data_IF_689345997355
#
_entry.id   IF_689345997355
#
_cell.length_a   1.000
_cell.length_b   1.000
_cell.length_c   1.000
_cell.angle_alpha   90.00
_cell.angle_beta   90.00
_cell.angle_gamma   90.00
#
_symmetry.space_group_name_H-M   'P 1'
#
loop_
_entity.id
_entity.type
_entity.pdbx_description
1 polymer ?
#
# COMPACT_ATOMS: atom_id res chain seq x y z
N UNK A 1 12.17 30.66 -16.81
CA UNK A 1 11.70 30.42 -15.67
C UNK A 1 12.03 30.98 -14.58
N UNK A 2 11.35 31.59 -13.85
CA UNK A 2 11.33 32.61 -12.78
C UNK A 2 11.12 31.50 -11.40
N UNK A 3 11.65 31.74 -10.01
CA UNK A 3 10.91 31.82 -9.04
C UNK A 3 10.06 32.69 -8.09
N UNK A 4 8.58 32.98 -8.76
CA UNK A 4 7.68 33.98 -8.11
C UNK A 4 6.52 33.15 -8.49
N UNK A 5 5.70 33.99 -7.77
CA UNK A 5 3.95 33.39 -7.78
C UNK A 5 3.49 34.23 -9.33
N UNK A 6 2.51 33.95 -10.11
CA UNK A 6 2.23 34.86 -10.70
C UNK A 6 1.11 36.09 -10.51
N UNK A 7 0.87 36.05 -9.04
CA UNK A 7 0.21 37.15 -8.53
C UNK A 7 1.50 38.25 -8.52
N UNK A 8 2.84 37.96 -8.38
CA UNK A 8 3.83 39.26 -8.11
C UNK A 8 3.88 39.10 -9.85
N UNK A 9 4.06 38.49 -10.90
CA UNK A 9 4.42 38.41 -12.00
C UNK A 9 3.39 39.37 -12.74
N UNK A 10 2.34 39.23 -12.54
CA UNK A 10 1.06 39.51 -13.70
C UNK A 10 1.32 40.77 -13.34
N UNK A 11 1.66 42.00 -12.10
CA UNK A 11 1.17 43.67 -12.57
C UNK A 11 2.50 43.73 -12.98
N UNK A 12 3.59 43.44 -13.15
CA UNK A 12 4.85 43.50 -13.69
C UNK A 12 4.79 43.43 -14.97
N UNK A 13 4.21 42.70 -15.73
CA UNK A 13 4.28 42.57 -17.30
C UNK A 13 4.50 44.13 -18.03
N UNK A 14 5.47 43.71 -18.94
CA UNK A 14 5.52 44.80 -20.01
C UNK A 14 5.18 44.47 -21.32
N UNK A 15 4.99 45.61 -22.22
CA UNK A 15 4.70 44.73 -23.78
C UNK A 15 6.25 44.26 -24.12
N UNK A 16 5.78 43.43 -25.04
CA UNK A 16 6.57 42.12 -25.07
C UNK A 16 7.24 41.03 -24.33
N UNK A 17 6.63 40.55 -22.90
CA UNK A 17 6.71 39.85 -22.44
C UNK A 17 5.11 39.27 -22.21
N UNK A 18 4.66 38.16 -22.20
CA UNK A 18 3.59 37.09 -21.67
C UNK A 18 4.36 35.77 -20.81
N UNK A 19 2.94 35.72 -19.91
CA UNK A 19 3.68 34.39 -19.16
C UNK A 19 3.05 33.17 -20.18
N UNK A 20 4.38 31.87 -20.26
CA UNK A 20 4.08 31.28 -21.05
C UNK A 20 3.48 30.00 -20.39
N UNK A 21 3.82 29.65 -19.35
CA UNK A 21 3.49 28.59 -18.11
C UNK A 21 3.45 28.89 -16.75
N UNK A 22 2.06 28.77 -16.11
CA UNK A 22 2.63 28.71 -14.55
C UNK A 22 2.25 27.71 -14.07
N UNK A 23 3.69 26.89 -13.63
CA UNK A 23 4.19 25.51 -13.29
C UNK A 23 3.76 25.07 -11.42
N UNK A 24 3.91 26.07 -10.61
CA UNK A 24 3.57 25.65 -9.45
C UNK A 24 3.25 27.31 -8.47
N UNK A 25 2.81 27.33 -7.22
CA UNK A 25 2.68 28.44 -6.71
C UNK A 25 3.86 29.54 -7.11
N UNK A 26 4.96 29.53 -6.79
CA UNK A 26 6.17 29.99 -7.14
C UNK A 26 7.21 30.02 -8.17
N UNK A 27 6.03 28.86 -9.39
CA UNK A 27 7.21 28.86 -10.48
C UNK A 27 6.39 29.50 -12.13
N UNK A 28 6.94 30.18 -12.48
CA UNK A 28 6.13 30.92 -13.66
C UNK A 28 7.26 30.86 -14.92
N UNK A 29 7.07 30.69 -15.91
CA UNK A 29 7.55 31.08 -16.91
C UNK A 29 7.46 31.95 -17.97
N UNK A 30 8.31 33.10 -18.00
CA UNK A 30 8.32 34.00 -19.33
C UNK A 30 8.62 33.30 -20.43
N UNK A 31 7.76 34.19 -21.26
CA UNK A 31 8.07 33.99 -22.92
C UNK A 31 7.96 35.27 -23.49
N UNK A 32 8.80 35.83 -24.54
CA UNK A 32 8.50 36.39 -25.69
C UNK A 32 9.53 37.47 -25.97
N UNK A 33 9.80 38.79 -26.18
CA UNK A 33 11.15 39.38 -26.27
C UNK A 33 12.02 39.14 -25.52
N UNK A 34 13.26 38.93 -26.13
CA UNK A 34 14.40 38.09 -25.19
C UNK A 34 15.01 39.35 -24.12
N UNK A 35 15.20 40.46 -24.94
CA UNK A 35 15.53 42.22 -24.25
C UNK A 35 14.91 41.91 -22.78
N UNK A 36 13.29 41.68 -22.81
CA UNK A 36 12.39 42.25 -22.07
C UNK A 36 12.12 41.49 -20.85
N UNK A 37 12.14 39.94 -21.45
CA UNK A 37 12.28 39.10 -20.45
C UNK A 37 13.01 38.67 -19.99
N UNK A 38 14.20 38.84 -20.81
CA UNK A 38 15.39 39.20 -19.30
C UNK A 38 15.28 40.16 -18.54
N UNK A 39 15.30 41.45 -18.48
CA UNK A 39 14.79 42.79 -17.90
C UNK A 39 14.48 42.28 -17.10
N UNK A 40 13.21 41.40 -17.45
CA UNK A 40 11.85 41.52 -15.89
C UNK A 40 12.27 40.07 -15.17
N UNK A 41 13.23 39.25 -15.82
CA UNK A 41 13.16 37.87 -15.01
C UNK A 41 14.74 38.11 -14.03
N UNK A 42 15.05 39.56 -14.47
CA UNK A 42 16.20 39.84 -13.39
C UNK A 42 15.68 39.84 -11.85
N UNK A 43 14.86 40.27 -11.78
CA UNK A 43 14.05 40.63 -10.54
C UNK A 43 14.14 39.23 -9.38
N UNK A 44 13.72 38.17 -10.27
CA UNK A 44 13.87 37.22 -9.44
C UNK A 44 15.03 35.84 -9.54
N UNK A 45 14.91 35.16 -8.43
CA UNK A 45 15.72 33.88 -9.38
C UNK A 45 15.67 33.17 -10.55
N UNK A 46 15.95 33.17 -11.84
CA UNK A 46 15.88 32.80 -12.64
C UNK A 46 16.76 31.26 -12.85
N UNK A 47 16.16 30.27 -14.26
CA UNK A 47 16.34 29.70 -15.26
C UNK A 47 15.89 29.86 -16.50
N UNK A 48 17.00 30.55 -17.37
CA UNK A 48 16.80 29.97 -18.93
C UNK A 48 16.52 28.70 -19.78
N UNK A 49 15.67 28.80 -20.07
CA UNK A 49 15.13 27.17 -20.60
C UNK A 49 14.99 27.47 -22.02
N UNK A 50 16.25 26.02 -22.83
CA UNK A 50 16.68 25.83 -23.98
C UNK A 50 15.68 25.30 -24.82
N UNK A 51 14.93 26.81 -25.59
CA UNK A 51 14.23 26.51 -26.62
C UNK A 51 14.01 27.39 -27.86
N UNK A 52 13.69 26.75 -28.92
CA UNK A 52 14.11 27.50 -29.55
C UNK A 52 13.46 28.72 -30.19
N UNK A 53 12.05 28.83 -29.34
CA UNK A 53 11.02 30.05 -29.64
C UNK A 53 10.37 30.47 -28.45
N UNK A 54 9.80 31.42 -28.80
CA UNK A 54 8.86 31.74 -27.28
C UNK A 54 7.48 31.34 -27.07
N UNK A 55 7.30 30.27 -27.39
CA UNK A 55 6.00 29.30 -27.12
C UNK A 55 5.08 30.04 -26.11
N UNK A 56 3.38 30.07 -26.23
CA UNK A 56 2.83 30.33 -25.23
C UNK A 56 3.25 32.40 -24.92
N UNK A 57 3.40 32.93 -26.06
CA UNK A 57 3.60 34.28 -26.34
C UNK A 57 3.10 35.20 -27.40
N UNK A 58 2.56 36.73 -27.59
CA UNK A 58 2.52 37.35 -28.50
C UNK A 58 3.34 36.94 -30.22
N UNK A 59 4.88 36.11 -30.23
CA UNK A 59 5.70 36.29 -30.93
C UNK A 59 4.86 34.66 -31.62
N UNK A 60 3.75 34.28 -31.18
CA UNK A 60 3.06 33.05 -31.90
C UNK A 60 2.14 33.63 -32.51
N UNK A 61 1.62 34.93 -32.69
CA UNK A 61 0.54 35.67 -33.26
C UNK A 61 0.65 35.45 -35.33
N UNK A 62 2.20 35.35 -35.48
CA UNK A 62 2.20 35.73 -36.93
C UNK A 62 1.82 34.48 -37.99
N UNK A 63 2.14 32.94 -36.99
CA UNK A 63 1.66 31.76 -37.51
C UNK A 63 0.72 31.55 -37.01
N UNK A 64 0.07 31.97 -35.91
CA UNK A 64 -1.82 31.42 -35.68
C UNK A 64 -2.58 31.21 -37.07
N UNK A 65 -2.63 32.20 -38.17
CA UNK A 65 -3.71 31.80 -38.97
C UNK A 65 -3.00 30.82 -40.83
N UNK A 66 -1.73 30.64 -40.17
CA UNK A 66 -1.39 29.30 -41.35
C UNK A 66 -1.61 28.39 -40.30
N UNK A 67 -1.76 28.43 -38.98
CA UNK A 67 -1.89 27.16 -38.00
C UNK A 67 -2.59 26.30 -38.09
N UNK A 68 -4.08 27.37 -37.97
CA UNK A 68 -5.77 27.19 -37.88
C UNK A 68 -6.27 26.87 -39.33
N UNK A 69 -5.68 27.64 -40.08
CA UNK A 69 -5.90 26.50 -41.59
C UNK A 69 -5.68 25.13 -41.31
N UNK A 70 -4.22 24.71 -41.30
CA UNK A 70 -4.07 23.37 -40.86
C UNK A 70 -4.68 22.36 -39.77
N UNK A 71 -5.00 23.03 -38.56
CA UNK A 71 -5.87 22.45 -37.66
C UNK A 71 -6.91 22.53 -37.52
N UNK A 72 -7.88 23.17 -39.20
CA UNK A 72 -9.31 22.76 -39.48
C UNK A 72 -9.36 21.49 -40.21
N UNK A 73 -8.32 21.11 -41.15
CA UNK A 73 -8.06 19.74 -41.74
C UNK A 73 -8.23 18.70 -41.35
N UNK A 74 -8.13 18.57 -39.96
CA UNK A 74 -8.26 17.32 -38.87
C UNK A 74 -9.16 16.95 -38.98
N UNK A 75 -9.60 15.61 -38.50
CA UNK A 75 -10.93 15.04 -37.78
C UNK A 75 -10.69 15.13 -36.51
N UNK A 76 -11.39 15.42 -35.78
CA UNK A 76 -11.33 15.63 -34.58
C UNK A 76 -12.74 14.80 -33.55
N UNK A 77 -12.04 13.93 -32.71
CA UNK A 77 -12.94 12.76 -31.80
C UNK A 77 -12.67 12.83 -30.70
N UNK A 78 -13.92 13.31 -30.11
CA UNK A 78 -14.15 13.41 -28.16
C UNK A 78 -12.92 12.79 -27.11
N UNK A 79 -12.57 12.85 -26.29
CA UNK A 79 -11.71 12.39 -25.72
C UNK A 79 -12.07 11.46 -25.38
N UNK A 80 -11.67 10.28 -24.79
CA UNK A 80 -12.15 8.97 -24.15
C UNK A 80 -12.01 9.22 -22.61
N UNK A 81 -10.39 9.54 -22.13
CA UNK A 81 -10.03 9.65 -21.01
C UNK A 81 -10.54 11.20 -20.73
N UNK A 82 -10.95 11.51 -19.53
CA UNK A 82 -11.44 12.88 -19.28
C UNK A 82 -9.80 14.10 -19.06
N UNK A 83 -9.45 14.65 -19.12
CA UNK A 83 -8.47 15.73 -19.92
C UNK A 83 -8.77 16.96 -18.23
N UNK A 84 -7.52 17.09 -17.31
CA UNK A 84 -7.27 17.84 -16.37
C UNK A 84 -7.41 19.02 -17.10
N UNK A 85 -8.27 20.24 -16.30
CA UNK A 85 -8.80 21.14 -16.49
C UNK A 85 -9.11 21.81 -17.80
N UNK A 86 -9.53 20.98 -18.60
CA UNK A 86 -9.82 21.23 -20.35
C UNK A 86 -11.24 21.67 -20.21
N UNK A 87 -11.40 22.01 -21.71
CA UNK A 87 -12.44 21.89 -22.22
C UNK A 87 -13.58 21.59 -23.03
N UNK A 88 -14.33 22.16 -22.93
CA UNK A 88 -15.97 21.42 -24.04
C UNK A 88 -15.64 20.36 -24.92
N UNK A 89 -14.78 20.90 -25.36
CA UNK A 89 -13.98 20.01 -26.84
C UNK A 89 -12.69 20.45 -27.14
N UNK A 90 -11.58 19.30 -27.79
CA UNK A 90 -10.80 19.79 -28.30
C UNK A 90 -10.59 19.77 -29.86
N UNK A 91 -10.95 21.25 -30.14
CA UNK A 91 -11.35 21.43 -31.59
C UNK A 91 -9.80 22.00 -32.69
N UNK A 92 -9.88 22.41 -33.24
CA UNK A 92 -8.76 23.52 -33.72
C UNK A 92 -8.77 24.81 -33.34
N UNK A 93 -10.00 25.74 -32.60
CA UNK A 93 -9.46 26.92 -31.93
C UNK A 93 -8.80 26.56 -30.71
N UNK A 94 -8.86 25.47 -30.04
CA UNK A 94 -8.43 24.80 -29.21
C UNK A 94 -6.76 25.09 -29.02
N UNK A 95 -6.60 24.47 -30.17
CA UNK A 95 -5.25 24.12 -31.11
C UNK A 95 -4.50 25.45 -31.10
N UNK A 96 -4.80 26.55 -31.42
CA UNK A 96 -5.09 27.35 -31.84
C UNK A 96 -4.81 28.19 -30.33
N UNK A 97 -5.51 28.31 -29.09
CA UNK A 97 -5.45 28.93 -28.02
C UNK A 97 -4.12 28.32 -27.47
N UNK A 98 -4.23 27.09 -27.65
CA UNK A 98 -3.19 26.48 -26.91
C UNK A 98 -1.62 26.68 -26.87
N UNK A 99 -1.50 27.24 -28.11
CA UNK A 99 0.11 27.32 -28.76
C UNK A 99 0.12 28.98 -28.48
N UNK A 100 -0.67 29.72 -28.35
CA UNK A 100 -0.31 31.22 -27.74
C UNK A 100 -0.93 31.64 -26.25
N UNK A 101 -1.69 31.09 -25.81
CA UNK A 101 -1.83 31.00 -24.00
C UNK A 101 -0.91 30.27 -23.33
N UNK A 102 -1.01 30.96 -22.21
CA UNK A 102 -0.03 30.49 -20.48
C UNK A 102 -0.82 29.26 -20.65
N UNK A 103 0.12 28.15 -20.02
CA UNK A 103 -0.12 26.52 -19.78
C UNK A 103 -0.24 27.08 -18.19
N UNK A 104 -1.81 26.18 -17.80
CA UNK A 104 -2.04 26.28 -16.46
C UNK A 104 -1.72 25.31 -15.83
N UNK A 105 -0.71 24.82 -15.56
CA UNK A 105 -0.29 23.35 -15.49
C UNK A 105 -0.31 23.29 -14.01
N UNK A 106 -0.14 24.01 -12.90
CA UNK A 106 -0.63 23.88 -11.95
C UNK A 106 -2.13 24.06 -11.32
N UNK A 107 -2.48 24.53 -11.97
CA UNK A 107 -4.29 24.70 -11.88
C UNK A 107 -4.43 23.33 -12.11
N UNK A 108 -4.80 22.68 -13.17
CA UNK A 108 -4.72 21.75 -13.62
C UNK A 108 -4.51 20.39 -12.56
N UNK A 109 -3.53 20.57 -11.84
CA UNK A 109 -2.89 19.24 -11.09
C UNK A 109 -3.46 19.80 -9.80
N UNK A 110 -3.93 20.48 -9.61
CA UNK A 110 -4.47 21.09 -8.34
C UNK A 110 -6.06 20.73 -8.25
N UNK A 111 -6.46 20.92 -9.42
CA UNK A 111 -7.72 20.57 -9.76
C UNK A 111 -7.78 19.20 -9.66
N UNK A 112 -7.22 18.14 -10.25
CA UNK A 112 -6.84 17.00 -10.55
C UNK A 112 -6.72 16.47 -8.72
N UNK A 113 -6.25 16.80 -7.56
CA UNK A 113 -5.78 16.22 -6.65
C UNK A 113 -7.01 16.91 -5.29
N UNK A 114 -7.56 17.72 -6.15
CA UNK A 114 -9.23 17.70 -5.50
C UNK A 114 -10.33 16.92 -6.05
N UNK A 115 -10.03 16.34 -7.07
CA UNK A 115 -10.56 15.14 -7.68
C UNK A 115 -10.60 13.67 -7.02
N UNK A 116 -9.14 13.75 -5.90
CA UNK A 116 -9.08 12.53 -5.69
C UNK A 116 -7.74 11.48 -6.56
N UNK A 117 -7.38 12.15 -7.05
CA UNK A 117 -5.99 11.76 -7.39
C UNK A 117 -4.97 11.79 -7.45
N UNK A 118 -4.17 10.56 -6.89
CA UNK A 118 -2.78 10.75 -6.05
C UNK A 118 -1.67 10.33 -6.87
N UNK A 119 -1.66 10.02 -7.62
CA UNK A 119 -0.77 8.87 -8.18
C UNK A 119 -0.43 10.03 -9.99
N UNK A 120 0.78 10.62 -10.09
CA UNK A 120 1.04 11.32 -11.25
C UNK A 120 2.14 10.33 -11.89
N UNK A 121 1.87 10.47 -12.95
CA UNK A 121 3.24 9.47 -14.11
C UNK A 121 2.98 11.07 -15.14
N UNK A 122 4.63 11.04 -15.87
CA UNK A 122 4.85 11.89 -16.70
C UNK A 122 5.34 10.84 -17.89
N UNK A 123 4.72 11.20 -18.99
CA UNK A 123 4.90 10.83 -20.12
C UNK A 123 5.80 11.58 -21.15
N UNK A 124 6.66 11.49 -21.39
CA UNK A 124 8.11 12.17 -21.79
C UNK A 124 9.38 11.35 -21.41
N UNK A 125 10.36 12.00 -22.58
CA UNK A 125 11.70 11.72 -22.84
C UNK A 125 12.33 11.81 -21.37
N UNK A 126 11.96 12.15 -20.26
CA UNK A 126 12.89 12.73 -19.22
C UNK A 126 11.58 13.05 -18.15
N UNK A 127 11.91 13.65 -17.07
CA UNK A 127 11.26 13.30 -15.61
C UNK A 127 11.44 15.41 -15.42
N UNK A 128 10.71 15.94 -15.98
CA UNK A 128 10.64 17.85 -16.11
C UNK A 128 9.69 18.02 -14.89
N UNK A 129 8.54 17.56 -15.09
CA UNK A 129 7.36 17.63 -14.45
C UNK A 129 6.95 17.21 -13.68
N UNK A 130 8.12 16.00 -13.55
CA UNK A 130 7.42 15.40 -12.02
C UNK A 130 7.78 16.00 -10.94
N UNK A 131 8.99 16.60 -10.49
CA UNK A 131 9.31 17.26 -9.38
C UNK A 131 7.90 18.23 -9.31
N UNK A 132 7.34 18.93 -9.61
CA UNK A 132 6.59 19.63 -9.72
C UNK A 132 4.98 19.16 -9.31
N UNK A 133 4.78 17.76 -9.63
CA UNK A 133 3.47 16.93 -8.94
C UNK A 133 4.07 16.02 -7.94
N UNK A 134 5.22 15.69 -7.20
CA UNK A 134 5.70 14.74 -6.73
C UNK A 134 5.02 13.65 -7.77
N UNK A 135 5.51 13.22 -9.10
CA UNK A 135 5.12 12.43 -10.17
C UNK A 135 6.05 11.55 -10.51
N UNK A 136 6.14 10.45 -10.86
CA UNK A 136 7.61 9.53 -11.63
C UNK A 136 7.14 9.67 -13.14
N UNK A 137 8.65 9.88 -13.35
CA UNK A 137 8.61 9.88 -15.33
C UNK A 137 8.49 8.49 -15.50
N UNK A 138 7.65 8.20 -16.58
CA UNK A 138 8.15 7.15 -17.73
C UNK A 138 9.34 6.85 -18.74
N UNK A 139 10.28 7.90 -18.65
CA UNK A 139 11.48 7.58 -19.33
C UNK A 139 12.54 8.93 -18.51
N UNK A 140 13.63 8.29 -18.83
CA UNK A 140 14.62 9.14 -18.26
C UNK A 140 15.87 9.25 -19.09
N UNK A 141 16.47 10.78 -19.55
CA UNK A 141 17.55 10.70 -20.14
C UNK A 141 18.78 10.05 -19.47
N UNK A 142 19.43 9.16 -20.34
CA UNK A 142 20.85 8.75 -20.39
C UNK A 142 20.34 7.09 -19.59
N UNK A 143 18.80 6.58 -19.81
CA UNK A 143 18.61 5.54 -18.76
C UNK A 143 18.05 4.82 -19.84
N UNK A 144 17.65 3.14 -19.40
CA UNK A 144 17.04 2.04 -20.21
C UNK A 144 15.83 2.72 -20.07
N UNK A 145 14.97 2.65 -21.39
CA UNK A 145 13.53 2.84 -21.97
C UNK A 145 12.61 1.90 -21.15
N UNK A 146 13.10 0.67 -21.33
CA UNK A 146 12.40 -0.52 -20.60
C UNK A 146 12.07 -0.20 -19.27
N UNK A 147 13.26 -0.38 -18.42
CA UNK A 147 13.33 -0.69 -17.41
C UNK A 147 12.67 0.50 -16.56
N UNK A 148 12.85 1.81 -16.76
CA UNK A 148 12.30 3.03 -16.25
C UNK A 148 11.12 2.97 -16.71
N UNK A 149 10.50 2.81 -17.75
CA UNK A 149 8.91 2.20 -18.24
C UNK A 149 8.53 1.69 -17.43
N UNK A 150 9.51 0.13 -16.69
CA UNK A 150 8.82 -1.03 -16.33
C UNK A 150 8.90 -0.64 -14.42
N UNK A 151 9.81 0.27 -14.46
CA UNK A 151 9.51 0.48 -12.68
C UNK A 151 8.46 2.01 -12.51
N UNK A 152 8.17 2.84 -13.48
CA UNK A 152 7.16 3.89 -13.10
C UNK A 152 6.02 3.30 -13.44
N UNK A 153 5.34 2.63 -14.28
CA UNK A 153 4.47 1.35 -14.50
C UNK A 153 3.77 0.50 -12.91
N UNK A 154 5.09 -0.37 -12.12
CA UNK A 154 5.50 -0.67 -10.78
C UNK A 154 5.00 0.02 -9.92
N UNK A 155 5.36 1.27 -9.58
CA UNK A 155 5.05 2.10 -8.78
C UNK A 155 3.45 2.19 -8.64
N UNK A 156 3.22 2.91 -10.06
CA UNK A 156 1.81 3.07 -10.14
C UNK A 156 1.18 1.69 -9.64
N UNK A 157 1.19 0.47 -9.81
CA UNK A 157 0.73 -0.91 -9.21
C UNK A 157 0.79 -0.54 -7.73
N UNK A 158 1.74 -0.43 -7.30
CA UNK A 158 2.10 -0.08 -5.80
C UNK A 158 1.26 0.89 -5.17
N UNK A 159 1.19 1.90 -5.68
CA UNK A 159 -0.05 2.92 -5.39
C UNK A 159 -1.53 2.53 -5.50
N UNK A 160 -1.51 1.48 -5.82
CA UNK A 160 -2.68 1.02 -6.17
C UNK A 160 -3.42 0.76 -7.47
N UNK A 161 -2.91 1.20 -8.79
CA UNK A 161 -3.43 1.49 -9.95
C UNK A 161 -3.74 0.14 -10.56
N UNK A 162 -4.71 -0.28 -11.15
CA UNK A 162 -5.01 -1.28 -11.65
C UNK A 162 -3.86 -1.24 -13.03
N UNK A 163 -3.08 -2.43 -13.00
CA UNK A 163 -2.14 -3.11 -14.25
C UNK A 163 -2.91 -4.22 -14.79
N UNK A 164 -3.17 -4.22 -16.11
CA UNK A 164 -3.32 -5.75 -16.70
C UNK A 164 -1.82 -6.53 -16.95
N UNK A 165 -1.33 -7.19 -15.80
CA UNK A 165 -0.60 -7.85 -16.20
C UNK A 165 -0.43 -9.09 -16.98
N UNK A 166 -1.97 -9.28 -17.07
CA UNK A 166 -2.22 -10.72 -18.19
C UNK A 166 -1.67 -10.15 -19.40
N UNK A 167 -2.20 -8.74 -20.03
CA UNK A 167 -2.26 -7.97 -21.20
C UNK A 167 -0.88 -7.81 -21.33
N UNK A 168 0.01 -7.31 -20.34
CA UNK A 168 1.22 -7.07 -20.63
C UNK A 168 2.23 -8.39 -21.32
N UNK A 169 2.01 -9.16 -20.54
CA UNK A 169 2.91 -10.95 -20.67
C UNK A 169 2.10 -11.55 -21.99
N UNK A 170 0.82 -11.17 -22.77
CA UNK A 170 -0.07 -11.93 -23.74
C UNK A 170 1.17 -11.93 -24.66
N UNK A 171 1.15 -13.19 -25.54
CA UNK A 171 1.92 -13.65 -26.27
C UNK A 171 3.45 -13.90 -26.00
N UNK A 172 4.01 -13.41 -24.77
CA UNK A 172 5.57 -13.78 -24.45
C UNK A 172 6.18 -15.18 -24.23
N UNK A 173 4.61 -16.29 -23.92
CA UNK A 173 5.30 -17.25 -23.12
C UNK A 173 5.25 -17.43 -21.63
N UNK A 174 5.32 -16.26 -20.84
CA UNK A 174 5.69 -16.19 -19.44
C UNK A 174 4.58 -17.02 -19.09
N UNK A 175 4.84 -17.71 -17.68
CA UNK A 175 4.13 -18.38 -17.44
C UNK A 175 4.01 -17.87 -15.41
N UNK A 176 2.94 -18.13 -14.93
CA UNK A 176 2.79 -17.64 -13.22
C UNK A 176 3.78 -18.75 -12.46
N UNK A 177 4.42 -18.01 -11.71
CA UNK A 177 5.67 -18.99 -10.78
C UNK A 177 4.98 -18.64 -9.70
N UNK A 178 4.57 -19.46 -8.73
CA UNK A 178 4.93 -19.39 -6.89
C UNK A 178 6.04 -19.02 -6.38
N UNK A 179 5.89 -17.55 -5.77
CA UNK A 179 7.01 -16.70 -4.80
C UNK A 179 6.62 -17.68 -3.71
N UNK A 180 7.72 -17.18 -2.71
CA UNK A 180 7.97 -17.78 -1.41
C UNK A 180 6.72 -17.03 -0.64
N UNK A 181 6.19 -17.76 -0.26
CA UNK A 181 5.04 -16.62 0.68
C UNK A 181 5.86 -16.34 1.83
N UNK A 182 4.47 -15.11 2.27
CA UNK A 182 4.98 -14.23 3.43
C UNK A 182 5.56 -15.15 4.32
N UNK A 183 7.24 -14.46 4.32
CA UNK A 183 7.98 -15.15 5.69
C UNK A 183 7.34 -14.49 7.11
N UNK A 184 6.24 -15.21 7.96
CA UNK A 184 5.70 -15.01 8.99
C UNK A 184 6.71 -15.23 9.63
N UNK A 185 6.79 -14.01 10.72
CA UNK A 185 7.43 -14.10 11.80
C UNK A 185 6.95 -14.84 13.12
N UNK A 186 7.43 -16.26 13.14
CA UNK A 186 6.86 -17.23 13.76
C UNK A 186 6.65 -16.96 15.50
N UNK A 187 6.02 -16.51 15.93
CA UNK A 187 5.85 -15.94 17.20
C UNK A 187 4.46 -16.69 17.93
N UNK A 188 4.83 -17.17 19.40
CA UNK A 188 4.09 -18.36 19.67
C UNK A 188 3.08 -16.74 20.90
N UNK A 189 2.29 -16.74 20.52
CA UNK A 189 1.34 -15.37 21.52
C UNK A 189 0.28 -16.69 22.17
N UNK A 190 0.31 -17.74 21.91
CA UNK A 190 -1.48 -18.12 22.69
C UNK A 190 -0.45 -18.45 23.81
N UNK A 191 -1.25 -18.06 25.07
CA UNK A 191 -0.52 -17.85 26.68
C UNK A 191 -0.40 -19.59 26.89
N UNK A 192 0.73 -19.63 27.97
CA UNK A 192 1.58 -20.38 28.20
C UNK A 192 0.93 -20.21 29.25
N UNK A 193 -0.06 -22.00 29.72
CA UNK A 193 -0.41 -22.02 31.11
C UNK A 193 0.65 -22.58 32.37
N UNK A 194 1.31 -21.33 32.44
CA UNK A 194 1.80 -21.38 34.30
C UNK A 194 0.97 -22.35 34.83
N UNK A 195 1.60 -23.34 35.17
CA UNK A 195 0.25 -24.65 36.02
C UNK A 195 -0.27 -24.00 37.12
N UNK A 196 -1.23 -23.87 36.92
CA UNK A 196 -2.75 -23.54 37.35
C UNK A 196 -2.46 -24.36 38.64
N UNK A 197 -2.01 -23.29 39.51
CA UNK A 197 -2.31 -23.86 41.23
C UNK A 197 -3.42 -23.17 41.57
N UNK A 198 -4.52 -22.48 40.85
CA UNK A 198 -5.39 -21.41 41.38
C UNK A 198 -6.58 -22.77 41.88
N UNK A 199 -7.28 -22.47 42.78
CA UNK A 199 -7.77 -23.24 43.39
C UNK A 199 -9.23 -23.35 42.47
N UNK A 200 -9.20 -24.53 42.10
CA UNK A 200 -11.12 -24.84 41.24
C UNK A 200 -11.94 -24.34 41.82
N UNK A 201 -12.34 -24.36 43.10
CA UNK A 201 -13.31 -23.76 43.51
C UNK A 201 -13.79 -22.71 43.12
N UNK A 202 -12.92 -21.58 42.60
CA UNK A 202 -12.91 -20.13 42.05
C UNK A 202 -13.87 -20.24 40.68
N UNK A 203 -13.56 -21.56 39.76
CA UNK A 203 -14.84 -22.23 38.36
C UNK A 203 -16.09 -22.70 39.30
N UNK A 204 -16.18 -23.27 40.17
CA UNK A 204 -17.41 -24.19 41.00
C UNK A 204 -17.21 -25.48 41.37
N UNK A 205 -15.80 -25.84 40.72
CA UNK A 205 -15.85 -27.68 41.13
C UNK A 205 -14.75 -27.50 42.30
N UNK A 206 -14.92 -28.56 42.97
CA UNK A 206 -14.54 -29.65 44.38
C UNK A 206 -12.93 -29.58 43.83
N UNK A 207 -12.03 -28.93 44.58
CA UNK A 207 -10.66 -29.57 45.37
C UNK A 207 -10.75 -30.84 45.40
N UNK A 208 -10.08 -31.79 45.11
CA UNK A 208 -9.69 -33.33 45.15
C UNK A 208 -7.83 -32.85 46.17
N UNK A 209 -7.28 -32.12 46.26
CA UNK A 209 -6.16 -31.95 46.71
C UNK A 209 -5.14 -33.30 46.30
N UNK A 210 -4.73 -33.29 45.08
CA UNK A 210 -5.01 -34.57 44.72
C UNK A 210 -3.68 -34.40 43.59
N UNK A 211 -2.36 -34.92 43.22
CA UNK A 211 -1.40 -34.11 42.80
C UNK A 211 -1.67 -33.90 40.75
N UNK A 212 -2.43 -35.45 40.57
CA UNK A 212 -3.03 -36.17 38.90
C UNK A 212 -4.35 -35.92 38.75
N UNK A 213 -5.08 -35.40 40.08
CA UNK A 213 -6.80 -34.86 39.86
C UNK A 213 -6.64 -33.54 40.68
N UNK A 214 -7.23 -32.84 39.97
CA UNK A 214 -6.95 -31.15 39.83
C UNK A 214 -8.30 -30.93 40.82
N UNK A 215 -9.29 -31.42 40.23
CA UNK A 215 -10.83 -30.74 40.12
C UNK A 215 -11.72 -32.17 39.86
N UNK A 216 -13.21 -32.22 40.66
CA UNK A 216 -14.30 -32.99 40.86
C UNK A 216 -15.20 -31.55 40.60
N UNK A 217 -16.38 -32.50 39.78
CA UNK A 217 -18.02 -32.05 39.63
C UNK A 217 -18.91 -32.75 39.33
N UNK A 218 -19.66 -32.84 40.01
CA UNK A 218 -21.11 -33.61 39.78
C UNK A 218 -21.42 -33.29 38.43
N UNK A 219 -21.88 -33.95 37.38
CA UNK A 219 -23.17 -34.28 36.31
C UNK A 219 -23.98 -33.86 36.63
N UNK A 220 -24.58 -32.82 35.69
CA UNK A 220 -25.76 -32.53 35.89
C UNK A 220 -27.17 -33.74 36.26
N UNK A 221 -26.82 -35.15 35.92
CA UNK A 221 -27.82 -35.88 36.27
C UNK A 221 -27.53 -36.16 37.56
N UNK A 222 -27.13 -35.85 37.76
CA UNK A 222 -26.12 -36.34 39.74
C UNK A 222 -26.24 -37.75 39.78
N UNK A 223 -26.12 -38.63 39.00
CA UNK A 223 -25.56 -40.08 38.49
C UNK A 223 -24.03 -40.72 38.27
N UNK A 224 -23.25 -39.28 38.43
CA UNK A 224 -22.05 -39.78 37.95
C UNK A 224 -20.97 -38.16 38.59
N UNK A 225 -19.76 -38.64 39.15
CA UNK A 225 -18.88 -37.51 39.31
C UNK A 225 -17.52 -37.15 38.37
N UNK A 226 -17.43 -36.35 37.63
CA UNK A 226 -16.10 -35.95 36.68
C UNK A 226 -14.83 -35.78 37.72
N UNK A 227 -14.10 -36.22 37.18
CA UNK A 227 -12.45 -35.93 37.90
C UNK A 227 -11.84 -35.38 36.79
N UNK A 228 -11.28 -34.11 36.57
CA UNK A 228 -10.16 -33.14 35.70
C UNK A 228 -9.15 -33.27 35.79
N UNK A 229 -7.84 -33.63 35.34
CA UNK A 229 -6.32 -33.20 35.69
C UNK A 229 -6.10 -32.70 34.74
N UNK A 230 -4.33 -31.90 34.97
CA UNK A 230 -3.43 -31.92 33.72
C UNK A 230 -1.91 -33.25 34.13
N UNK A 231 -2.23 -34.38 33.15
CA UNK A 231 -1.08 -35.00 33.18
C UNK A 231 -0.11 -34.65 32.09
N UNK A 232 1.23 -34.50 32.59
CA UNK A 232 2.00 -33.94 31.92
C UNK A 232 3.75 -33.56 31.99
N UNK A 233 4.94 -34.32 31.50
CA UNK A 233 5.83 -34.37 32.02
C UNK A 233 6.12 -32.32 32.51
N UNK A 234 5.84 -31.62 31.97
CA UNK A 234 6.21 -30.63 32.42
C UNK A 234 5.47 -30.10 33.74
N UNK A 235 4.36 -30.64 33.81
CA UNK A 235 3.91 -30.38 35.22
C UNK A 235 4.20 -31.10 36.19
N UNK A 236 4.55 -33.04 36.16
CA UNK A 236 5.12 -33.85 36.85
C UNK A 236 6.18 -34.40 35.73
N UNK A 237 7.33 -34.10 36.36
CA UNK A 237 8.75 -34.28 35.80
C UNK A 237 9.25 -36.12 35.70
N UNK A 238 8.17 -36.62 36.89
CA UNK A 238 9.00 -38.13 37.38
C UNK A 238 8.14 -39.15 36.27
N UNK A 239 7.22 -38.80 35.48
CA UNK A 239 6.51 -39.50 34.50
C UNK A 239 7.75 -39.45 33.42
N UNK A 240 8.35 -39.10 33.26
CA UNK A 240 9.76 -39.50 32.40
C UNK A 240 10.38 -40.34 32.66
N UNK A 241 10.53 -40.66 33.88
CA UNK A 241 11.30 -41.79 34.36
C UNK A 241 10.50 -44.03 34.22
N UNK A 242 8.94 -43.45 33.99
CA UNK A 242 8.44 -44.77 33.54
C UNK A 242 8.26 -44.89 31.77
N UNK A 243 9.18 -45.30 30.97
CA UNK A 243 9.19 -44.96 29.57
C UNK A 243 9.17 -46.66 29.10
N UNK A 244 8.47 -46.86 28.23
CA UNK A 244 8.59 -48.41 27.46
C UNK A 244 8.44 -48.19 26.29
N UNK A 245 9.80 -49.02 25.73
CA UNK A 245 10.07 -48.36 24.27
C UNK A 245 10.13 -47.31 23.68
N UNK A 246 10.66 -46.61 24.64
CA UNK A 246 11.13 -44.82 23.89
C UNK A 246 9.66 -44.44 23.96
N UNK A 247 8.42 -44.75 24.62
CA UNK A 247 7.56 -43.93 25.00
C UNK A 247 7.38 -43.86 26.44
N UNK A 248 7.25 -42.51 26.83
CA UNK A 248 6.42 -42.61 28.30
C UNK A 248 5.21 -42.66 28.57
N UNK A 249 5.17 -43.28 29.25
CA UNK A 249 3.64 -44.28 29.12
C UNK A 249 3.29 -43.61 31.19
N UNK A 250 1.97 -43.25 31.00
CA UNK A 250 1.23 -43.30 32.25
C UNK A 250 1.48 -44.74 33.31
N UNK A 251 1.95 -44.90 34.22
CA UNK A 251 1.73 -45.91 34.73
C UNK A 251 0.90 -46.67 35.29
N UNK A 252 0.57 -47.65 35.06
CA UNK A 252 -0.66 -48.72 35.82
C UNK A 252 -0.93 -48.20 37.25
N UNK A 253 0.16 -47.91 37.99
CA UNK A 253 0.00 -47.60 39.72
C UNK A 253 -0.23 -46.52 39.36
N UNK A 254 -0.24 -45.35 38.45
CA UNK A 254 -1.01 -44.24 38.96
C UNK A 254 -2.44 -44.07 38.20
N UNK A 255 -2.85 -45.24 37.44
CA UNK A 255 -4.35 -45.16 37.12
C UNK A 255 -5.09 -45.54 38.34
N UNK A 256 -4.52 -47.06 38.77
CA UNK A 256 -4.85 -47.39 40.52
C UNK A 256 -5.08 -46.07 41.54
N UNK A 257 -4.41 -45.41 41.76
CA UNK A 257 -4.18 -44.25 42.43
C UNK A 257 -5.08 -43.38 42.02
N UNK A 258 -5.47 -42.99 40.72
CA UNK A 258 -6.25 -41.96 40.25
C UNK A 258 -7.84 -42.79 40.58
N UNK A 259 -7.89 -44.38 40.49
CA UNK A 259 -9.42 -44.57 40.71
C UNK A 259 -9.50 -44.87 42.00
N UNK A 260 -8.34 -45.23 43.28
CA UNK A 260 -8.85 -44.90 44.75
C UNK A 260 -9.40 -43.47 45.03
N UNK A 261 -8.41 -42.45 44.44
CA UNK A 261 -9.05 -41.53 44.89
C UNK A 261 -10.05 -40.44 44.30
N UNK A 262 -10.76 -41.28 43.33
CA UNK A 262 -12.24 -40.88 42.82
C UNK A 262 -13.38 -41.61 43.65
N UNK A 263 -12.73 -42.82 43.95
CA UNK A 263 -13.52 -43.60 44.96
C UNK A 263 -14.09 -43.11 46.35
N UNK A 264 -12.71 -42.44 47.35
CA UNK A 264 -12.18 -42.33 48.23
C UNK A 264 -13.70 -40.79 48.63
N UNK A 265 -13.73 -39.96 47.37
CA UNK A 265 -14.92 -38.69 47.07
C UNK A 265 -16.09 -39.19 46.81
N UNK A 266 -16.50 -40.32 46.71
CA UNK A 266 -17.89 -41.12 46.61
C UNK A 266 -18.20 -41.42 47.52
N UNK A 267 -17.23 -42.20 48.27
CA UNK A 267 -17.01 -42.81 49.65
C UNK A 267 -17.27 -44.36 49.03
N UNK A 268 -16.41 -44.62 48.33
CA UNK A 268 -16.59 -45.87 47.69
C UNK A 268 -14.51 -46.77 48.14
N UNK A 269 -14.28 -46.99 49.10
CA UNK A 269 -12.91 -46.95 49.73
C UNK A 269 -12.32 -48.56 49.19
N UNK A 270 -12.94 -49.15 48.26
CA UNK A 270 -12.30 -50.63 47.76
C UNK A 270 -12.16 -50.66 46.08
N UNK A 271 -11.22 -50.80 45.63
CA UNK A 271 -11.06 -51.17 44.34
C UNK A 271 -11.33 -52.99 44.17
N UNK A 272 -12.17 -53.46 43.70
CA UNK A 272 -12.53 -54.81 43.44
C UNK A 272 -11.31 -55.37 42.64
N UNK A 273 -11.45 -54.18 40.80
CA UNK A 273 -11.14 -54.98 39.90
C UNK A 273 -11.04 -53.67 39.47
N UNK A 274 -9.88 -53.78 38.11
CA UNK A 274 -9.03 -52.26 37.50
C UNK A 274 -8.75 -53.06 36.29
N UNK A 275 -9.37 -52.78 35.00
CA UNK A 275 -9.31 -53.26 33.66
C UNK A 275 -8.99 -51.71 32.77
N UNK A 276 -7.48 -52.57 32.64
CA UNK A 276 -6.84 -51.06 31.73
C UNK A 276 -6.50 -51.60 30.27
N UNK A 277 -7.41 -51.11 29.17
CA UNK A 277 -7.53 -51.35 28.08
C UNK A 277 -6.58 -50.20 26.97
N UNK A 278 -5.50 -50.70 26.46
CA UNK A 278 -4.33 -50.17 25.83
C UNK A 278 -4.88 -49.52 24.58
#
# INVERSE_FOLDING_TARGET
AVRAPESEVLPLLTDGVDIAAVNGPDSVVLSGDEQAVVALAGRWKHKRLAVSHAFHSHLMDPMLEAFRAVAETLTYHPARLPIAGQPESVDAEYWVRHVREAVRFHDATEQLRADGVGTFLEIGPDGVLSAMVDGVPLLRSGRSDIRTLLNAVAHGFVEGAAVDWRAFFAGTGAVRVDLPTYAFQHQRFWPRASGWTGSVTAIGMGATDHPLLSAATSLASGEAVLFTGRVSIETHPWLADHTISGTVLLPGAAMVELAVRAGDQVGCELVEELTLEA
#
